data_IF_844744122119
#
_entry.id   IF_844744122119
#
_cell.length_a   1.000
_cell.length_b   1.000
_cell.length_c   1.000
_cell.angle_alpha   90.00
_cell.angle_beta   90.00
_cell.angle_gamma   90.00
#
_symmetry.space_group_name_H-M   'P 1'
#
loop_
_entity.id
_entity.type
_entity.pdbx_description
1 polymer ?
#
# COMPACT_ATOMS: atom_id res chain seq x y z
N UNK A 1 -17.37 8.08 13.19
CA UNK A 1 -18.54 8.56 14.09
C UNK A 1 -18.41 9.49 15.12
N UNK A 2 -19.32 10.31 15.51
CA UNK A 2 -18.98 11.40 16.14
C UNK A 2 -18.94 10.38 17.65
N UNK A 3 -19.34 9.30 18.17
CA UNK A 3 -19.22 7.66 19.10
C UNK A 3 -18.76 6.61 18.31
N UNK A 4 -17.82 6.49 18.48
CA UNK A 4 -17.13 5.22 18.22
C UNK A 4 -17.14 4.00 18.77
N UNK A 5 -17.84 2.54 18.19
CA UNK A 5 -18.13 1.73 19.11
C UNK A 5 -16.85 0.67 18.88
N UNK A 6 -15.81 0.90 18.34
CA UNK A 6 -14.33 0.13 18.90
C UNK A 6 -13.28 1.07 18.39
N UNK A 7 -12.41 0.84 18.64
CA UNK A 7 -11.01 1.65 18.11
C UNK A 7 -10.23 1.02 16.46
N UNK A 8 -11.09 0.13 16.14
CA UNK A 8 -10.49 -0.68 14.62
C UNK A 8 -11.05 0.53 13.33
N UNK A 9 -10.18 1.08 13.04
CA UNK A 9 -10.32 1.55 11.71
C UNK A 9 -10.46 0.57 10.65
N UNK A 10 -11.67 1.08 9.41
CA UNK A 10 -10.66 0.51 8.46
C UNK A 10 -9.68 0.43 7.64
N UNK A 11 -8.60 -0.08 7.04
CA UNK A 11 -7.57 0.85 6.51
C UNK A 11 -7.73 1.10 4.67
N UNK A 12 -6.92 2.08 4.40
CA UNK A 12 -7.44 1.80 2.79
C UNK A 12 -6.90 0.76 1.81
N UNK A 13 -7.18 -0.10 2.25
CA UNK A 13 -6.66 -1.29 1.15
C UNK A 13 -7.88 -2.64 1.08
N UNK A 14 -8.31 -2.33 -0.18
CA UNK A 14 -9.85 -3.28 0.05
C UNK A 14 -9.96 -3.98 -1.11
N UNK A 15 -10.42 -5.44 -1.15
CA UNK A 15 -9.94 -6.38 -2.08
C UNK A 15 -12.08 -6.74 -2.25
N UNK A 16 -12.20 -6.87 -3.62
CA UNK A 16 -13.69 -6.71 -3.69
C UNK A 16 -13.59 -7.68 -5.05
N UNK A 17 -15.16 -8.79 -5.32
CA UNK A 17 -15.19 -9.38 -6.36
C UNK A 17 -15.88 -8.73 -7.86
N UNK A 18 -16.46 -9.17 -9.36
CA UNK A 18 -17.03 -7.98 -9.82
C UNK A 18 -18.31 -7.42 -9.46
N UNK A 19 -18.96 -7.88 -8.23
CA UNK A 19 -20.28 -7.41 -7.81
C UNK A 19 -19.50 -5.81 -7.44
N UNK A 20 -18.78 -5.15 -6.78
CA UNK A 20 -17.91 -4.29 -6.33
C UNK A 20 -18.72 -3.00 -7.46
N UNK A 21 -17.84 -3.01 -8.85
CA UNK A 21 -19.01 -2.21 -10.17
C UNK A 21 -20.71 -1.82 -9.43
N UNK A 22 -21.62 -3.15 -9.84
CA UNK A 22 -22.96 -2.82 -9.39
C UNK A 22 -23.90 -2.06 -8.34
N UNK A 23 -22.78 -2.46 -7.26
CA UNK A 23 -22.98 -2.26 -5.77
C UNK A 23 -22.57 -1.02 -6.02
N UNK A 24 -21.28 -0.67 -6.11
CA UNK A 24 -20.89 1.01 -6.26
C UNK A 24 -22.38 2.04 -7.06
N UNK A 25 -22.43 1.56 -8.24
CA UNK A 25 -23.30 2.59 -9.14
C UNK A 25 -24.50 2.62 -8.04
N UNK A 26 -25.10 1.64 -7.40
CA UNK A 26 -26.16 1.66 -7.18
C UNK A 26 -26.06 2.26 -5.64
N UNK A 27 -24.97 3.22 -5.42
CA UNK A 27 -24.71 3.93 -4.07
C UNK A 27 -25.25 5.35 -4.39
N UNK A 28 -25.95 5.55 -3.07
CA UNK A 28 -26.26 7.51 -3.19
C UNK A 28 -25.74 8.12 -2.13
N UNK A 29 -25.54 9.75 -2.96
CA UNK A 29 -24.48 10.42 -1.94
C UNK A 29 -25.07 10.07 -0.26
N UNK A 30 -23.99 10.44 0.76
CA UNK A 30 -24.30 10.27 2.30
C UNK A 30 -24.73 12.01 2.72
N UNK A 31 -25.06 11.85 3.71
CA UNK A 31 -25.48 13.15 4.52
C UNK A 31 -24.01 14.58 4.18
N UNK A 32 -23.08 13.91 3.83
CA UNK A 32 -22.07 14.81 2.99
C UNK A 32 -21.55 15.11 1.98
N UNK A 33 -22.70 14.32 0.82
CA UNK A 33 -22.21 14.68 -0.43
C UNK A 33 -21.69 13.34 -0.96
N UNK A 34 -20.92 13.05 -0.60
CA UNK A 34 -19.98 11.83 -1.01
C UNK A 34 -20.64 10.25 -1.49
N UNK A 35 -20.19 9.65 -2.44
CA UNK A 35 -20.43 8.09 -2.33
C UNK A 35 -19.59 7.36 -1.68
N UNK A 36 -19.84 6.66 -0.91
CA UNK A 36 -19.03 6.50 0.71
C UNK A 36 -18.55 5.10 0.20
N UNK A 37 -17.13 4.73 0.23
CA UNK A 37 -16.56 3.24 0.26
C UNK A 37 -17.16 2.48 1.48
N UNK A 38 -17.11 2.93 2.70
CA UNK A 38 -18.18 2.52 3.85
C UNK A 38 -19.33 1.66 3.58
N UNK A 39 -20.44 2.18 2.44
CA UNK A 39 -21.50 1.68 2.05
C UNK A 39 -21.23 0.62 1.09
N UNK A 40 -20.44 0.25 0.16
CA UNK A 40 -20.15 -0.73 -0.69
C UNK A 40 -19.76 -1.63 0.51
N UNK A 41 -18.59 -1.36 1.52
CA UNK A 41 -18.29 -2.44 2.54
C UNK A 41 -19.48 -2.79 2.94
N UNK A 42 -20.43 -1.66 3.57
CA UNK A 42 -22.05 -2.46 4.34
C UNK A 42 -22.87 -3.20 3.70
N UNK A 43 -22.67 -3.07 2.34
CA UNK A 43 -23.70 -4.01 1.55
C UNK A 43 -22.84 -5.44 1.12
N UNK A 44 -21.69 -5.65 1.05
CA UNK A 44 -20.99 -7.01 1.39
C UNK A 44 -20.91 -7.55 2.83
N UNK A 45 -21.20 -6.42 3.87
CA UNK A 45 -21.62 -6.78 5.16
C UNK A 45 -23.07 -7.54 5.55
N UNK A 46 -23.76 -6.68 4.88
CA UNK A 46 -25.28 -7.10 4.53
C UNK A 46 -25.42 -8.49 4.39
N UNK A 47 -25.30 -9.03 2.86
CA UNK A 47 -24.88 -9.97 1.93
C UNK A 47 -24.34 -11.13 3.07
N UNK A 48 -23.50 -10.75 4.26
CA UNK A 48 -22.33 -11.95 5.07
C UNK A 48 -21.20 -12.48 4.09
N UNK A 49 -20.92 -11.95 3.05
CA UNK A 49 -20.04 -12.29 2.27
C UNK A 49 -18.35 -10.59 2.66
N UNK A 50 -18.11 -9.84 3.62
CA UNK A 50 -17.80 -9.40 3.78
C UNK A 50 -16.27 -10.14 4.81
N UNK A 51 -15.61 -9.89 4.46
CA UNK A 51 -13.93 -10.79 5.72
C UNK A 51 -13.40 -9.72 5.88
N UNK A 52 -13.34 -9.55 6.87
CA UNK A 52 -12.48 -8.33 7.67
C UNK A 52 -11.33 -9.05 8.16
N UNK A 53 -9.91 -8.95 7.98
CA UNK A 53 -8.80 -9.41 8.57
C UNK A 53 -8.22 -8.35 9.27
N UNK A 54 -7.29 -8.89 10.46
CA UNK A 54 -6.82 -7.63 11.21
C UNK A 54 -5.61 -7.61 11.29
N UNK A 55 -5.35 -6.08 11.09
CA UNK A 55 -3.96 -5.46 10.93
C UNK A 55 -3.30 -6.15 12.15
N UNK A 56 -2.56 -6.33 12.61
CA UNK A 56 -1.46 -7.00 13.83
C UNK A 56 -0.74 -5.41 13.81
N UNK A 57 -0.53 -5.20 15.47
CA UNK A 57 0.23 -3.91 16.19
C UNK A 57 1.61 -4.43 15.38
N UNK A 58 2.06 -5.40 15.16
CA UNK A 58 3.52 -4.95 14.38
C UNK A 58 3.87 -4.78 13.24
N UNK A 59 2.39 -4.22 12.43
CA UNK A 59 2.55 -3.51 10.96
C UNK A 59 2.50 -2.32 11.13
N UNK A 60 2.72 -1.35 10.07
CA UNK A 60 2.83 0.10 10.24
C UNK A 60 1.86 0.40 8.73
N UNK A 61 0.57 0.93 9.52
CA UNK A 61 -0.53 1.78 8.63
C UNK A 61 -0.54 3.22 8.64
N UNK A 62 0.64 4.02 8.51
CA UNK A 62 0.65 4.95 8.25
C UNK A 62 -0.09 6.05 6.91
N UNK A 63 -0.73 7.05 7.76
CA UNK A 63 -1.73 8.07 6.94
C UNK A 63 -0.55 9.25 6.82
N UNK A 64 -0.24 10.21 5.39
CA UNK A 64 -0.47 10.93 5.10
C UNK A 64 -0.93 12.20 5.29
N UNK A 65 -1.82 12.15 5.51
CA UNK A 65 -3.31 13.02 5.81
C UNK A 65 -2.53 14.53 6.47
N UNK A 66 -2.41 14.77 7.21
CA UNK A 66 -1.00 15.75 7.57
C UNK A 66 0.15 15.81 7.16
N UNK A 67 0.60 17.63 7.71
CA UNK A 67 1.79 17.70 7.34
C UNK A 67 2.84 17.11 8.40
N UNK A 68 2.18 16.58 9.70
CA UNK A 68 3.16 16.11 10.53
C UNK A 68 3.15 14.50 10.64
N UNK A 69 2.14 13.66 10.19
CA UNK A 69 1.97 12.86 9.87
C UNK A 69 2.93 12.36 8.28
N UNK A 70 3.39 12.91 7.54
CA UNK A 70 3.51 12.94 6.57
C UNK A 70 5.22 12.80 6.82
N UNK A 71 5.79 14.07 7.64
CA UNK A 71 7.39 13.89 8.08
C UNK A 71 7.47 12.53 8.70
N UNK A 72 6.53 12.14 10.15
CA UNK A 72 6.39 10.82 10.81
C UNK A 72 6.50 9.55 10.08
N UNK A 73 6.21 9.38 8.51
CA UNK A 73 6.19 8.50 7.71
C UNK A 73 7.44 8.57 6.80
N UNK A 74 7.69 9.27 6.64
CA UNK A 74 8.94 10.05 5.75
C UNK A 74 10.42 9.50 6.96
N UNK A 75 10.25 9.80 8.06
CA UNK A 75 11.47 9.48 9.39
C UNK A 75 11.47 7.77 9.30
N UNK A 76 10.15 7.29 9.52
CA UNK A 76 10.04 6.02 9.47
C UNK A 76 10.51 5.28 8.32
N UNK A 77 10.52 5.62 7.06
CA UNK A 77 11.10 4.81 6.40
C UNK A 77 12.14 5.02 6.06
N UNK A 78 12.74 6.02 6.06
CA UNK A 78 14.14 6.35 6.53
C UNK A 78 14.84 5.39 7.30
N UNK A 79 14.60 5.67 8.63
CA UNK A 79 15.35 4.51 9.54
C UNK A 79 14.98 3.44 8.80
N UNK A 80 14.21 2.86 8.76
CA UNK A 80 14.46 1.37 8.31
C UNK A 80 14.91 1.20 6.69
N UNK A 81 15.13 1.70 5.83
CA UNK A 81 16.15 1.52 4.62
C UNK A 81 17.67 2.08 4.71
N UNK A 82 17.70 2.78 6.29
CA UNK A 82 19.20 2.83 6.86
C UNK A 82 19.52 1.57 7.56
N UNK A 83 18.49 1.03 8.28
CA UNK A 83 18.96 -0.24 8.96
C UNK A 83 19.58 -1.26 8.19
N UNK A 84 18.69 -1.45 7.09
CA UNK A 84 18.35 -2.52 6.37
C UNK A 84 19.35 -2.23 5.23
N UNK A 85 19.63 -1.14 4.58
CA UNK A 85 20.01 -1.08 3.75
C UNK A 85 19.20 -1.97 2.08
N UNK A 86 18.04 -2.07 2.62
CA UNK A 86 16.58 -2.32 1.81
C UNK A 86 15.89 -1.10 1.49
N UNK A 87 15.48 -0.92 0.45
CA UNK A 87 14.28 -0.02 -0.51
C UNK A 87 12.97 -0.63 0.30
N UNK A 88 12.06 -0.03 0.60
CA UNK A 88 10.51 -0.19 0.80
C UNK A 88 10.14 0.61 -0.06
N UNK A 89 8.79 -0.53 -0.70
CA UNK A 89 8.04 -0.19 -2.26
C UNK A 89 8.74 0.45 -2.96
N UNK A 90 10.07 -0.33 -3.23
CA UNK A 90 11.05 -0.13 -4.40
C UNK A 90 9.96 -1.63 -5.68
N UNK A 91 8.89 -0.47 -6.42
CA UNK A 91 8.43 -1.26 -8.02
C UNK A 91 9.47 -2.27 -8.71
N UNK A 92 10.43 -1.75 -9.12
CA UNK A 92 11.55 -2.27 -9.99
C UNK A 92 11.98 -3.43 -9.37
N UNK A 93 12.38 -3.52 -7.96
CA UNK A 93 12.53 -4.46 -7.01
C UNK A 93 11.69 -5.86 -6.86
N UNK A 94 10.20 -5.13 -6.61
CA UNK A 94 9.36 -5.93 -6.49
C UNK A 94 8.67 -6.65 -7.74
N UNK A 95 8.81 -5.91 -9.04
CA UNK A 95 8.60 -6.24 -10.22
C UNK A 95 9.54 -7.65 -10.41
N UNK A 96 11.20 -7.38 -10.32
CA UNK A 96 12.03 -8.26 -10.62
C UNK A 96 11.97 -9.52 -9.56
N UNK A 97 11.55 -9.48 -8.17
CA UNK A 97 11.55 -10.35 -7.38
C UNK A 97 9.98 -11.60 -7.97
N UNK A 98 8.45 -10.86 -8.08
CA UNK A 98 8.01 -11.25 -8.64
C UNK A 98 7.64 -12.32 -10.44
N UNK A 99 8.81 -11.67 -10.95
CA UNK A 99 8.82 -12.40 -12.59
C UNK A 99 8.43 -11.64 -13.31
N UNK A 100 8.17 -9.99 -13.03
CA UNK A 100 7.39 -9.62 -14.35
C UNK A 100 8.37 -8.75 -14.86
N UNK A 101 9.92 -8.60 -14.63
CA UNK A 101 10.70 -7.93 -15.37
C UNK A 101 12.10 -9.40 -15.14
N UNK A 102 12.77 -9.39 -16.27
CA UNK A 102 13.92 -9.91 -16.11
C UNK A 102 15.22 -8.99 -15.52
N UNK A 103 16.23 -9.61 -15.58
CA UNK A 103 17.63 -8.65 -15.05
C UNK A 103 18.06 -8.13 -16.04
N UNK A 104 18.04 -8.23 -17.20
CA UNK A 104 18.29 -7.46 -18.11
C UNK A 104 17.44 -6.05 -18.48
N UNK A 105 15.88 -6.48 -18.20
CA UNK A 105 15.40 -5.19 -18.12
C UNK A 105 15.52 -4.26 -16.69
N UNK A 106 15.92 -5.27 -15.83
CA UNK A 106 15.48 -4.10 -14.08
C UNK A 106 17.40 -3.68 -14.41
N UNK A 107 18.27 -4.39 -14.88
CA UNK A 107 20.28 -3.21 -15.30
C UNK A 107 19.54 -2.36 -15.98
N UNK A 108 18.53 -2.47 -17.31
CA UNK A 108 18.37 -1.18 -17.92
C UNK A 108 17.97 0.07 -17.55
N UNK A 109 16.83 -0.38 -16.62
CA UNK A 109 16.27 0.89 -15.66
C UNK A 109 17.00 1.28 -14.62
N UNK A 110 18.02 0.21 -14.28
CA UNK A 110 19.18 0.93 -13.04
C UNK A 110 19.76 1.92 -14.18
N UNK A 111 20.55 1.64 -15.05
CA UNK A 111 21.72 2.24 -15.88
C UNK A 111 21.46 3.75 -15.59
N UNK A 112 20.76 4.33 -16.00
CA UNK A 112 20.10 6.21 -16.13
C UNK A 112 20.74 6.22 -15.33
N UNK A 113 20.19 5.87 -13.49
CA UNK A 113 20.08 5.99 -11.89
C UNK A 113 21.50 6.12 -11.39
N UNK A 114 22.43 5.11 -11.83
CA UNK A 114 23.89 4.55 -11.55
C UNK A 114 24.18 5.52 -10.85
N UNK A 115 24.24 6.88 -11.10
CA UNK A 115 25.15 8.03 -10.16
C UNK A 115 24.28 8.26 -8.54
N UNK A 116 23.00 7.36 -8.63
CA UNK A 116 22.05 8.09 -7.50
C UNK A 116 22.10 6.60 -6.59
N UNK A 117 22.28 6.91 -5.45
CA UNK A 117 21.55 6.12 -4.19
C UNK A 117 20.67 4.83 -4.83
N UNK A 118 19.77 5.85 -5.54
CA UNK A 118 18.44 4.52 -5.87
C UNK A 118 19.33 3.74 -6.97
N UNK A 119 20.13 3.91 -8.15
CA UNK A 119 20.24 3.13 -9.27
C UNK A 119 21.33 2.30 -8.39
N UNK A 120 22.39 2.60 -7.80
CA UNK A 120 22.77 1.75 -6.97
C UNK A 120 22.36 0.44 -6.53
N UNK A 121 21.61 1.44 -5.69
CA UNK A 121 19.98 -0.10 -4.65
C UNK A 121 20.46 -1.16 -5.78
N UNK A 122 19.69 -0.62 -7.00
CA UNK A 122 19.23 -1.61 -8.58
C UNK A 122 20.24 -2.28 -8.74
N UNK A 123 21.41 -1.94 -8.96
CA UNK A 123 22.31 -2.79 -9.33
C UNK A 123 23.13 -3.62 -8.86
N UNK A 124 22.80 -3.57 -7.04
CA UNK A 124 23.28 -4.34 -5.95
C UNK A 124 21.96 -5.50 -6.21
N UNK A 125 21.15 -5.00 -5.99
CA UNK A 125 19.86 -6.61 -6.25
C UNK A 125 20.34 -7.74 -7.46
N UNK A 126 20.79 -7.29 -8.47
CA UNK A 126 21.24 -8.14 -9.26
C UNK A 126 22.25 -9.35 -8.98
N UNK A 127 23.46 -8.73 -8.17
CA UNK A 127 23.98 -9.47 -7.31
C UNK A 127 23.97 -10.02 -5.77
N UNK A 128 23.22 -9.67 -5.20
CA UNK A 128 22.89 -10.11 -4.41
C UNK A 128 21.36 -11.01 -3.33
N UNK A 129 21.73 -12.10 -3.38
CA UNK A 129 20.42 -13.19 -3.18
C UNK A 129 19.89 -12.36 -1.64
N UNK A 130 18.82 -11.19 -1.61
CA UNK A 130 17.96 -10.96 0.05
C UNK A 130 16.66 -12.49 -0.21
N UNK A 131 16.99 -12.83 1.17
CA UNK A 131 16.08 -13.88 1.87
C UNK A 131 14.79 -13.64 2.22
#
# INVERSE_FOLDING_TARGET
PARPKSRYAVTGLYFYDERAVPFAEALTPSARGELEITDLNRRYLEEGDLRVEVMGRGMAWLDTGTHESLLEAGAFIQTLEKRQGLKVACPEEIAYRMGYISADQLRALAEPLAKSGYGRYLLRILEDRVF
#
